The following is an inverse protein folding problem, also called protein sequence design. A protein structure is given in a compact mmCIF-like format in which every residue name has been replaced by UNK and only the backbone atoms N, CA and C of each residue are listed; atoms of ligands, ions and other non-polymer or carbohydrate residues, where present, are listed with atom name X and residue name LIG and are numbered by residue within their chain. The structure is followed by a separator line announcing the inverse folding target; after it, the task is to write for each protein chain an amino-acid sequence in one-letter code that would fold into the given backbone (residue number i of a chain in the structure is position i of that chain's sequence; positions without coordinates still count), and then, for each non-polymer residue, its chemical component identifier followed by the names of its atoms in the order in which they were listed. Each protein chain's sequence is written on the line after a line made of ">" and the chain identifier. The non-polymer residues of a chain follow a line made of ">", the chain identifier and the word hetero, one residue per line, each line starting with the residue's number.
data_IF_088483675201
#
_entry.id   IF_088483675201
#
_cell.length_a   1.000
_cell.length_b   1.000
_cell.length_c   1.000
_cell.angle_alpha   90.00
_cell.angle_beta   90.00
_cell.angle_gamma   90.00
#
_symmetry.space_group_name_H-M   'P 1'
#
loop_
_entity.id
_entity.type
_entity.pdbx_description
1 polymer ?
#
# COMPACT_ATOMS: atom_id res chain seq x y z
N UNK A 1 -29.85 -1.76 -11.98
CA UNK A 1 -29.08 -1.75 -12.99
C UNK A 1 -27.70 -3.12 -12.55
N UNK A 2 -27.38 -3.81 -13.33
CA UNK A 2 -26.36 -4.97 -12.87
C UNK A 2 -24.53 -4.45 -12.72
N UNK A 3 -23.81 -4.86 -11.96
CA UNK A 3 -22.60 -4.06 -11.49
C UNK A 3 -21.70 -4.59 -12.89
N UNK A 4 -21.85 -5.93 -14.01
CA UNK A 4 -21.41 -6.21 -14.76
C UNK A 4 -21.48 -5.70 -15.78
N UNK A 5 -22.58 -5.24 -16.48
CA UNK A 5 -22.74 -4.30 -17.05
C UNK A 5 -22.52 -2.90 -17.50
N UNK A 6 -22.77 -2.13 -16.00
CA UNK A 6 -22.49 -1.21 -15.99
C UNK A 6 -20.61 -0.90 -16.24
N UNK A 7 -20.02 -2.07 -15.69
CA UNK A 7 -18.69 -2.06 -16.31
C UNK A 7 -18.61 -1.65 -17.51
N UNK A 8 -19.37 -3.01 -18.16
CA UNK A 8 -18.94 -3.51 -20.38
C UNK A 8 -19.39 -1.47 -20.61
N UNK A 9 -20.58 -1.54 -20.21
CA UNK A 9 -20.50 0.11 -20.69
C UNK A 9 -20.24 1.21 -20.17
N UNK A 10 -19.19 1.03 -19.43
CA UNK A 10 -18.12 1.99 -18.95
C UNK A 10 -16.59 1.89 -19.53
N UNK A 11 -16.16 0.42 -19.47
CA UNK A 11 -15.53 0.30 -20.82
C UNK A 11 -15.43 0.55 -22.33
N UNK A 12 -16.80 0.57 -22.94
CA UNK A 12 -17.24 0.93 -24.03
C UNK A 12 -16.93 2.56 -23.97
N UNK A 13 -18.15 3.06 -23.04
CA UNK A 13 -17.94 4.99 -22.95
C UNK A 13 -16.18 5.45 -23.18
N UNK A 14 -15.26 4.38 -22.12
CA UNK A 14 -14.25 5.31 -22.15
C UNK A 14 -13.60 4.93 -23.36
N UNK A 15 -13.26 3.47 -24.27
CA UNK A 15 -12.87 3.01 -25.35
C UNK A 15 -13.31 4.24 -26.55
N UNK A 16 -14.45 4.57 -26.85
CA UNK A 16 -15.11 5.48 -27.75
C UNK A 16 -14.61 6.78 -27.52
N UNK A 17 -14.41 7.09 -26.40
CA UNK A 17 -13.86 8.20 -26.20
C UNK A 17 -12.17 8.78 -26.37
N UNK A 18 -11.53 7.78 -26.24
CA UNK A 18 -9.98 7.48 -26.32
C UNK A 18 -9.94 7.48 -27.99
N UNK A 19 -10.70 6.84 -28.49
CA UNK A 19 -10.65 6.50 -30.10
C UNK A 19 -11.29 7.98 -30.64
N UNK A 20 -12.11 9.04 -30.05
CA UNK A 20 -12.12 10.04 -30.91
C UNK A 20 -10.77 10.82 -30.42
N UNK A 21 -10.14 10.68 -28.98
CA UNK A 21 -9.43 11.48 -28.80
C UNK A 21 -7.99 11.47 -29.45
N UNK A 22 -7.70 9.87 -29.90
CA UNK A 22 -6.23 9.45 -30.60
C UNK A 22 -5.89 9.93 -31.85
N UNK A 23 -7.14 10.55 -32.74
CA UNK A 23 -7.04 11.29 -33.71
C UNK A 23 -6.12 12.56 -33.91
N UNK A 24 -5.98 12.65 -32.74
CA UNK A 24 -4.88 14.38 -32.55
C UNK A 24 -3.66 14.41 -31.64
N UNK A 25 -3.24 12.90 -31.19
CA UNK A 25 -2.17 12.73 -30.10
C UNK A 25 -2.05 11.74 -29.46
N UNK A 26 -1.52 10.76 -28.98
CA UNK A 26 -1.75 9.00 -28.54
C UNK A 26 -1.05 9.67 -27.03
N UNK A 27 -1.78 10.24 -26.00
CA UNK A 27 -0.90 10.32 -24.70
C UNK A 27 -1.27 9.04 -23.84
N UNK A 28 0.14 9.08 -23.27
CA UNK A 28 0.19 7.57 -22.79
C UNK A 28 -0.74 7.46 -21.52
N UNK A 29 -1.11 8.61 -20.66
CA UNK A 29 -2.29 8.40 -19.81
C UNK A 29 -3.44 7.66 -20.42
N UNK A 30 -3.95 8.02 -21.50
CA UNK A 30 -4.95 7.51 -21.83
C UNK A 30 -5.31 5.88 -21.93
N UNK A 31 -4.05 5.09 -22.74
CA UNK A 31 -3.39 3.81 -22.72
C UNK A 31 -3.08 2.67 -20.84
N UNK A 32 -3.01 3.89 -20.00
CA UNK A 32 -3.41 2.97 -18.58
C UNK A 32 -4.66 3.16 -17.80
N UNK A 33 -5.20 4.12 -18.78
CA UNK A 33 -6.80 4.13 -18.43
C UNK A 33 -7.57 2.68 -18.40
N UNK A 34 -6.97 2.78 -19.74
CA UNK A 34 -7.50 1.21 -20.42
C UNK A 34 -7.06 0.07 -19.98
N UNK A 35 -5.88 0.32 -19.46
CA UNK A 35 -4.89 -1.02 -18.82
C UNK A 35 -5.95 -1.32 -17.64
N UNK A 36 -6.27 -0.34 -17.03
CA UNK A 36 -6.92 -0.13 -15.53
C UNK A 36 -7.96 -0.99 -15.62
N UNK A 37 -8.62 -0.36 -16.61
CA UNK A 37 -9.74 -1.05 -16.50
C UNK A 37 -10.03 -2.17 -17.61
N UNK A 38 -8.98 -3.44 -18.15
CA UNK A 38 -9.03 -4.24 -18.54
C UNK A 38 -8.55 -5.10 -17.37
N UNK A 39 -7.59 -4.65 -16.45
CA UNK A 39 -7.32 -5.44 -15.32
C UNK A 39 -8.72 -5.58 -13.87
N UNK A 40 -9.51 -4.19 -14.40
CA UNK A 40 -11.18 -4.66 -13.54
C UNK A 40 -12.09 -5.78 -14.26
N UNK A 41 -12.37 -5.58 -15.52
CA UNK A 41 -13.26 -6.60 -16.27
C UNK A 41 -12.31 -8.05 -16.26
N UNK A 42 -11.03 -7.78 -16.26
CA UNK A 42 -10.35 -8.94 -15.84
C UNK A 42 -10.38 -10.19 -14.73
N UNK A 43 -10.57 -8.88 -13.39
CA UNK A 43 -11.00 -9.24 -12.26
C UNK A 43 -11.78 -9.73 -12.13
N UNK A 44 -12.94 -9.14 -12.96
CA UNK A 44 -14.99 -9.76 -12.92
C UNK A 44 -15.06 -11.13 -13.57
N UNK A 45 -13.94 -11.18 -14.91
CA UNK A 45 -14.24 -12.31 -15.10
C UNK A 45 -13.44 -13.85 -14.37
N UNK A 46 -12.40 -13.26 -13.63
CA UNK A 46 -12.16 -14.37 -12.84
C UNK A 46 -13.13 -15.41 -12.00
N UNK A 47 -13.99 -14.62 -11.44
CA UNK A 47 -14.81 -14.91 -10.47
C UNK A 47 -14.41 -15.36 -9.16
N UNK A 48 -12.86 -15.11 -8.80
CA UNK A 48 -12.32 -15.64 -7.52
C UNK A 48 -13.07 -14.76 -6.38
N UNK A 49 -13.51 -13.45 -6.97
CA UNK A 49 -14.93 -12.81 -5.65
C UNK A 49 -15.81 -13.58 -5.47
N UNK A 50 -15.79 -15.44 -5.85
CA UNK A 50 -17.00 -15.87 -5.51
C UNK A 50 -16.26 -17.32 -5.23
N UNK A 51 -16.68 -17.72 -4.05
CA UNK A 51 -16.02 -18.83 -3.28
C UNK A 51 -16.73 -20.40 -3.81
N UNK A 52 -18.16 -20.33 -4.54
CA UNK A 52 -18.58 -21.30 -4.89
C UNK A 52 -18.74 -21.79 -6.13
N UNK A 53 -18.41 -22.82 -6.46
CA UNK A 53 -17.94 -23.30 -8.18
C UNK A 53 -19.38 -23.42 -9.05
N UNK A 54 -20.61 -23.64 -8.35
CA UNK A 54 -22.18 -23.55 -8.40
C UNK A 54 -22.37 -22.36 -8.78
N UNK A 55 -22.01 -21.05 -8.34
CA UNK A 55 -22.63 -20.09 -8.58
C UNK A 55 -21.60 -19.37 -9.69
N UNK A 56 -20.22 -19.54 -9.88
CA UNK A 56 -19.81 -18.97 -10.90
C UNK A 56 -19.80 -20.00 -12.21
N UNK A 57 -20.29 -21.21 -12.27
CA UNK A 57 -20.96 -21.91 -13.50
C UNK A 57 -22.05 -20.97 -13.69
N UNK A 58 -23.02 -20.73 -12.83
CA UNK A 58 -24.38 -20.31 -13.18
C UNK A 58 -24.10 -18.65 -13.51
N UNK A 59 -22.96 -17.93 -12.95
CA UNK A 59 -22.82 -16.58 -13.68
C UNK A 59 -22.35 -16.73 -14.91
N UNK A 60 -21.58 -17.43 -15.22
CA UNK A 60 -20.74 -17.58 -16.32
C UNK A 60 -21.60 -17.94 -17.52
N UNK A 61 -22.54 -18.86 -17.32
CA UNK A 61 -24.07 -19.32 -18.15
C UNK A 61 -24.37 -17.87 -18.53
N UNK A 62 -24.57 -17.15 -17.16
CA UNK A 62 -25.63 -15.89 -17.64
C UNK A 62 -24.74 -14.59 -18.64
N UNK A 63 -23.23 -14.75 -18.53
CA UNK A 63 -23.17 -13.59 -19.23
C UNK A 63 -23.01 -14.22 -20.36
N UNK A 64 -22.66 -15.55 -21.20
CA UNK A 64 -22.67 -16.05 -22.19
C UNK A 64 -24.32 -15.92 -22.65
N UNK A 65 -24.88 -15.98 -22.18
CA UNK A 65 -26.33 -15.42 -22.47
C UNK A 65 -26.99 -14.27 -22.69
N UNK A 66 -25.85 -13.60 -22.29
CA UNK A 66 -25.94 -11.86 -22.50
C UNK A 66 -27.00 -11.11 -21.89
N UNK A 67 -27.24 -11.62 -20.26
CA UNK A 67 -28.09 -11.17 -19.26
C UNK A 67 -29.03 -11.13 -19.35
N UNK A 68 -29.56 -12.25 -20.20
CA UNK A 68 -30.52 -13.19 -20.69
C UNK A 68 -31.04 -14.69 -19.19
N UNK A 69 -31.91 -14.17 -18.55
CA UNK A 69 -32.62 -14.61 -17.41
C UNK A 69 -33.22 -16.22 -17.47
N UNK A 70 -34.22 -16.66 -18.84
CA UNK A 70 -34.80 -17.42 -18.97
C UNK A 70 -33.36 -18.22 -19.96
N UNK A 71 -33.23 -17.81 -20.90
CA UNK A 71 -32.09 -18.56 -21.38
C UNK A 71 -31.30 -19.62 -20.43
N UNK A 72 -30.44 -18.48 -19.71
CA UNK A 72 -29.64 -19.04 -18.40
C UNK A 72 -30.06 -20.16 -17.95
N UNK A 73 -31.14 -20.10 -17.29
CA UNK A 73 -32.03 -20.87 -16.62
C UNK A 73 -32.29 -22.31 -17.20
N UNK A 74 -32.70 -21.98 -18.64
CA UNK A 74 -33.10 -23.10 -19.19
C UNK A 74 -31.79 -24.02 -19.73
N UNK A 75 -30.59 -23.44 -20.21
CA UNK A 75 -29.18 -24.17 -20.59
C UNK A 75 -28.66 -24.88 -18.70
N UNK A 76 -29.07 -24.41 -18.06
CA UNK A 76 -29.05 -24.92 -16.74
C UNK A 76 -29.64 -25.97 -15.89
N UNK A 77 -31.35 -26.16 -16.66
CA UNK A 77 -32.04 -26.95 -15.98
C UNK A 77 -32.46 -26.63 -14.42
N UNK A 78 -32.47 -25.22 -14.21
CA UNK A 78 -33.12 -24.37 -13.05
C UNK A 78 -33.95 -24.02 -13.41
N UNK A 79 -34.92 -23.37 -12.14
CA UNK A 79 -36.02 -22.77 -12.37
C UNK A 79 -35.12 -21.02 -12.41
N UNK A 80 -36.06 -19.72 -12.90
CA UNK A 80 -36.04 -18.54 -13.25
C UNK A 80 -35.70 -17.96 -11.89
N UNK A 81 -36.45 -18.45 -11.05
CA UNK A 81 -36.37 -17.46 -9.63
C UNK A 81 -35.11 -18.13 -8.94
N UNK A 82 -34.68 -18.99 -9.15
CA UNK A 82 -33.21 -19.52 -8.58
C UNK A 82 -32.19 -19.09 -9.26
N UNK A 83 -32.22 -18.67 -10.57
CA UNK A 83 -31.61 -17.92 -11.47
C UNK A 83 -31.49 -16.01 -11.12
N UNK A 84 -32.47 -16.08 -10.68
CA UNK A 84 -32.78 -14.60 -10.23
C UNK A 84 -31.78 -14.15 -8.68
N UNK A 85 -31.91 -15.29 -8.04
CA UNK A 85 -31.47 -15.11 -6.43
C UNK A 85 -29.74 -15.20 -6.82
N UNK A 86 -29.57 -16.08 -7.78
CA UNK A 86 -27.63 -16.66 -7.71
C UNK A 86 -27.22 -14.96 -8.50
N UNK A 87 -28.06 -13.99 -9.05
CA UNK A 87 -27.37 -12.67 -9.91
C UNK A 87 -27.66 -11.61 -9.01
N UNK A 88 -28.42 -11.71 -8.58
CA UNK A 88 -28.87 -10.64 -6.88
C UNK A 88 -27.52 -11.11 -5.81
N UNK A 89 -27.54 -12.49 -5.58
CA UNK A 89 -26.48 -12.66 -4.99
C UNK A 89 -24.72 -12.32 -5.49
N UNK A 90 -24.88 -12.70 -6.52
CA UNK A 90 -23.44 -11.99 -7.43
C UNK A 90 -23.12 -10.26 -7.40
N UNK A 91 -24.67 -10.27 -7.79
CA UNK A 91 -24.35 -8.98 -8.01
C UNK A 91 -23.96 -7.48 -6.66
N UNK A 92 -24.84 -8.08 -5.84
CA UNK A 92 -24.52 -7.70 -4.21
C UNK A 92 -23.03 -7.48 -3.87
N UNK A 93 -22.10 -8.54 -4.14
CA UNK A 93 -21.47 -9.51 -3.77
C UNK A 93 -20.38 -8.84 -4.22
N UNK A 94 -20.37 -8.65 -5.74
CA UNK A 94 -19.08 -7.87 -6.44
C UNK A 94 -19.49 -6.46 -6.35
N UNK A 95 -20.33 -5.71 -6.67
CA UNK A 95 -20.99 -4.59 -5.88
C UNK A 95 -20.34 -4.00 -4.80
N UNK A 96 -20.86 -5.15 -3.57
CA UNK A 96 -19.61 -4.43 -2.08
C UNK A 96 -18.11 -4.29 -2.65
N UNK A 97 -17.80 -5.18 -3.75
CA UNK A 97 -15.91 -5.01 -3.35
C UNK A 97 -15.82 -4.08 -4.66
N UNK A 98 -16.42 -3.65 -5.48
CA UNK A 98 -15.65 -2.84 -6.97
C UNK A 98 -16.46 -1.65 -7.28
N UNK A 99 -17.36 -1.43 -6.31
CA UNK A 99 -18.30 0.14 -5.98
C UNK A 99 -17.29 1.35 -5.98
N UNK A 100 -16.27 1.07 -4.97
CA UNK A 100 -15.69 1.69 -4.70
C UNK A 100 -14.43 2.37 -5.70
N UNK A 101 -13.98 1.77 -6.51
CA UNK A 101 -12.87 1.90 -7.58
C UNK A 101 -13.72 2.44 -8.48
N UNK A 102 -15.09 1.56 -9.01
CA UNK A 102 -15.63 2.39 -10.20
C UNK A 102 -16.13 3.53 -9.84
N UNK A 103 -16.26 4.37 -8.64
CA UNK A 103 -16.75 5.72 -8.41
C UNK A 103 -15.53 6.39 -8.70
N UNK A 104 -14.20 5.85 -8.21
CA UNK A 104 -13.19 6.67 -8.61
C UNK A 104 -12.67 6.95 -9.73
N UNK A 105 -13.27 5.73 -10.61
CA UNK A 105 -12.27 5.90 -11.99
C UNK A 105 -13.91 7.12 -12.92
N UNK A 106 -15.03 6.79 -12.55
CA UNK A 106 -15.73 7.86 -13.26
C UNK A 106 -15.70 9.44 -12.45
N UNK A 107 -15.14 9.46 -11.58
CA UNK A 107 -14.91 10.99 -10.69
C UNK A 107 -13.71 11.57 -11.86
N UNK A 108 -12.61 10.54 -12.61
CA UNK A 108 -11.34 10.53 -13.09
C UNK A 108 -10.15 10.61 -12.18
N UNK A 109 -10.76 10.15 -11.09
CA UNK A 109 -9.08 9.62 -9.94
C UNK A 109 -8.73 8.17 -10.14
N UNK A 110 -8.20 8.44 -11.67
CA UNK A 110 -7.58 7.09 -11.58
C UNK A 110 -6.43 6.24 -10.73
N UNK A 111 -5.56 7.10 -10.49
CA UNK A 111 -4.58 7.10 -9.40
C UNK A 111 -5.32 6.34 -8.20
N UNK A 112 -6.23 6.64 -7.34
CA UNK A 112 -6.59 6.48 -6.64
C UNK A 112 -7.71 5.00 -7.13
N UNK A 113 -7.88 4.88 -7.84
CA UNK A 113 -8.51 3.85 -8.14
C UNK A 113 -7.64 2.13 -8.35
N UNK A 114 -6.66 2.83 -8.56
CA UNK A 114 -5.78 1.68 -8.78
C UNK A 114 -5.31 1.12 -7.32
N UNK A 115 -4.68 2.51 -6.88
CA UNK A 115 -4.63 2.39 -5.03
C UNK A 115 -5.56 1.46 -4.64
N UNK A 116 -6.81 1.36 -4.56
CA UNK A 116 -8.11 0.60 -3.96
C UNK A 116 -8.46 -0.46 -4.56
N UNK A 117 -8.07 -1.07 -6.02
CA UNK A 117 -8.07 -1.91 -6.83
C UNK A 117 -7.22 -2.47 -6.41
N UNK A 118 -5.74 -2.27 -5.96
CA UNK A 118 -4.84 -3.21 -5.53
C UNK A 118 -4.91 -3.87 -3.97
N UNK A 119 -5.45 -3.04 -3.10
CA UNK A 119 -6.10 -3.63 -2.01
C UNK A 119 -7.47 -4.26 -2.27
N UNK A 120 -8.13 -4.33 -3.03
CA UNK A 120 -9.28 -4.81 -3.56
C UNK A 120 -8.63 -6.61 -3.55
N UNK A 121 -7.84 -6.43 -4.25
CA UNK A 121 -7.05 -8.16 -5.24
C UNK A 121 -6.17 -8.22 -3.98
N UNK A 122 -5.08 -7.90 -3.35
CA UNK A 122 -4.95 -8.28 -2.13
C UNK A 122 -3.42 -8.11 -2.53
N UNK A 123 -2.70 -7.48 -3.73
CA UNK A 123 -1.69 -7.32 -4.06
C UNK A 123 -1.21 -6.10 -3.16
N UNK A 124 -1.89 -5.22 -3.22
CA UNK A 124 -1.36 -4.05 -1.83
C UNK A 124 -1.31 -4.76 -0.64
N UNK A 125 0.13 -4.36 -0.06
CA UNK A 125 0.32 -4.62 0.77
C UNK A 125 0.16 -3.65 2.29
N UNK A 126 -1.16 -3.28 2.88
CA UNK A 126 -1.22 -1.83 3.50
C UNK A 126 -0.04 -1.19 4.36
N UNK A 127 0.36 -2.44 4.91
CA UNK A 127 1.82 -2.06 5.93
C UNK A 127 2.87 -1.82 5.39
N UNK A 128 3.29 -1.97 4.40
CA UNK A 128 4.57 -1.40 3.74
C UNK A 128 5.35 -0.23 3.56
N UNK A 129 4.42 0.59 3.44
CA UNK A 129 4.93 2.03 3.79
C UNK A 129 5.16 2.51 4.96
N UNK A 130 4.83 1.39 6.12
CA UNK A 130 5.21 1.89 7.35
C UNK A 130 6.79 0.90 8.13
N UNK A 131 7.27 1.82 9.00
CA UNK A 131 8.57 0.82 8.90
C UNK A 131 7.95 -0.29 10.30
N UNK A 132 9.17 -1.57 10.33
CA UNK A 132 9.20 -2.61 10.69
C UNK A 132 8.75 -2.33 12.17
N UNK A 133 7.72 -3.46 12.86
CA UNK A 133 6.81 -3.23 14.30
C UNK A 133 5.80 -2.35 14.16
N UNK A 134 5.92 -1.07 13.75
CA UNK A 134 4.83 -0.31 13.73
C UNK A 134 3.41 -0.53 13.91
N UNK A 135 2.80 -1.73 13.31
CA UNK A 135 1.79 -2.36 12.92
C UNK A 135 1.55 -3.54 14.08
N UNK A 136 2.03 -3.89 14.51
CA UNK A 136 2.35 -4.51 15.21
C UNK A 136 1.82 -3.89 17.23
N UNK A 137 3.35 -2.61 17.37
CA UNK A 137 3.05 -1.79 18.02
C UNK A 137 1.15 -1.27 18.36
N UNK A 138 1.02 -1.07 17.34
CA UNK A 138 -0.51 -0.30 17.08
C UNK A 138 -2.02 -1.50 17.57
N UNK A 139 -1.50 -2.09 16.67
CA UNK A 139 -2.59 -3.52 16.53
C UNK A 139 -3.98 -2.89 16.03
N UNK A 140 -3.87 -2.48 14.94
CA UNK A 140 -5.09 -2.03 14.10
C UNK A 140 -6.14 -2.22 13.96
N UNK A 141 -7.62 -1.73 14.88
CA UNK A 141 -8.52 -2.12 15.54
C UNK A 141 -9.63 -1.38 14.87
N UNK A 142 -10.90 -1.47 14.38
CA UNK A 142 -12.06 -0.84 14.35
C UNK A 142 -12.72 -0.24 15.44
N UNK A 143 -12.80 1.13 15.75
CA UNK A 143 -13.51 1.70 16.71
C UNK A 143 -15.01 2.26 16.06
N UNK A 144 -15.78 2.00 17.09
CA UNK A 144 -17.22 2.61 16.41
C UNK A 144 -17.49 3.69 17.21
N UNK A 145 -16.63 4.57 18.58
CA UNK A 145 -16.74 5.42 19.00
C UNK A 145 -15.65 6.51 18.55
N UNK A 146 -14.67 6.48 17.85
CA UNK A 146 -14.05 6.84 17.28
C UNK A 146 -13.70 8.02 15.98
N UNK A 147 -14.27 9.14 15.79
CA UNK A 147 -14.38 9.36 14.41
C UNK A 147 -13.16 10.50 13.82
N UNK A 148 -12.49 9.66 12.95
CA UNK A 148 -11.29 10.00 12.23
C UNK A 148 -11.13 11.84 12.22
N UNK A 149 -11.81 12.72 12.21
CA UNK A 149 -12.10 13.88 11.82
C UNK A 149 -11.08 14.45 13.28
N UNK A 150 -11.52 13.91 14.11
CA UNK A 150 -10.68 14.05 15.94
C UNK A 150 -9.62 13.37 16.09
N UNK A 151 -9.06 12.53 14.97
CA UNK A 151 -7.67 11.77 14.78
C UNK A 151 -6.67 12.45 14.46
N UNK A 152 -6.65 13.65 14.55
CA UNK A 152 -5.79 14.84 13.98
C UNK A 152 -3.92 14.48 14.23
N UNK A 153 -3.95 14.85 15.97
CA UNK A 153 -2.58 13.89 16.46
C UNK A 153 -2.42 12.38 16.18
N UNK A 154 -3.07 11.74 15.68
CA UNK A 154 -3.39 10.26 15.84
C UNK A 154 -2.58 10.05 14.20
N UNK A 155 -3.38 10.93 13.48
CA UNK A 155 -2.54 11.32 11.99
C UNK A 155 -1.27 11.51 11.86
N UNK A 156 -0.86 12.23 12.55
CA UNK A 156 0.27 13.45 12.37
C UNK A 156 1.59 12.49 12.80
N UNK A 157 1.22 11.50 14.42
CA UNK A 157 2.08 10.95 14.72
C UNK A 157 2.12 9.26 13.72
N UNK A 158 1.47 9.21 13.49
CA UNK A 158 1.44 7.66 12.53
C UNK A 158 2.23 8.11 11.13
N UNK A 159 2.08 8.99 10.54
CA UNK A 159 2.98 9.49 9.54
C UNK A 159 4.25 9.49 10.03
N UNK A 160 5.01 9.95 10.88
CA UNK A 160 6.32 9.72 11.32
C UNK A 160 6.69 8.33 11.45
N UNK A 161 5.87 7.67 11.04
CA UNK A 161 6.04 6.16 11.46
C UNK A 161 6.27 5.44 9.84
N UNK A 162 6.57 6.23 8.84
CA UNK A 162 6.47 5.92 7.58
C UNK A 162 7.86 5.84 7.12
N UNK A 163 7.89 4.67 5.72
CA UNK A 163 9.22 4.73 5.42
C UNK A 163 9.61 5.93 4.64
N UNK A 164 8.77 6.70 4.16
CA UNK A 164 9.04 7.92 3.26
C UNK A 164 9.15 9.29 3.52
N UNK A 165 9.00 9.28 5.51
CA UNK A 165 9.51 9.98 6.44
C UNK A 165 10.70 9.93 6.18
N UNK A 166 11.26 8.09 7.36
CA UNK A 166 12.79 8.01 7.20
C UNK A 166 13.62 8.44 6.14
N UNK A 167 13.03 8.17 4.34
CA UNK A 167 13.93 8.51 3.68
C UNK A 167 13.95 9.57 3.62
N UNK A 168 12.87 10.85 3.74
CA UNK A 168 13.11 12.41 3.98
C UNK A 168 14.55 13.07 5.06
N UNK A 169 14.13 12.22 6.01
CA UNK A 169 15.34 12.54 7.06
C UNK A 169 16.92 12.23 6.26
N UNK A 170 16.83 11.05 5.79
CA UNK A 170 18.43 10.41 5.70
C UNK A 170 18.57 10.83 4.35
N UNK A 171 17.64 11.56 3.50
CA UNK A 171 18.76 12.77 2.41
C UNK A 171 18.59 14.08 3.22
N UNK A 172 18.77 14.27 4.44
CA UNK A 172 19.41 15.61 4.74
C UNK A 172 20.61 15.30 5.41
N UNK A 173 21.15 13.84 6.07
CA UNK A 173 22.12 13.69 7.09
C UNK A 173 23.69 13.38 5.80
N UNK A 174 24.39 13.56 6.38
CA UNK A 174 25.83 12.86 5.39
C UNK A 174 25.88 11.61 5.38
N UNK A 175 25.92 10.60 4.78
CA UNK A 175 25.76 9.02 4.43
C UNK A 175 27.11 8.90 4.69
N UNK A 176 28.33 9.23 4.44
CA UNK A 176 29.00 8.95 4.91
C UNK A 176 29.74 9.25 6.54
N UNK A 177 29.05 10.09 6.81
CA UNK A 177 29.46 10.02 8.57
C UNK A 177 28.19 9.23 9.54
N UNK A 178 26.88 8.56 8.53
CA UNK A 178 25.94 7.81 9.54
C UNK A 178 26.58 6.81 9.26
N UNK A 179 27.15 6.22 7.93
CA UNK A 179 27.92 4.81 7.91
C UNK A 179 29.08 4.83 9.00
N UNK A 180 29.88 5.63 9.30
CA UNK A 180 30.65 5.82 10.07
C UNK A 180 30.33 5.42 11.62
N UNK A 181 28.96 6.41 12.35
CA UNK A 181 28.24 6.26 13.23
C UNK A 181 27.59 4.17 13.39
N UNK A 182 26.70 3.88 12.38
CA UNK A 182 26.51 2.32 12.27
C UNK A 182 28.11 1.82 12.13
N UNK A 183 28.96 1.70 12.29
CA UNK A 183 30.03 1.08 11.95
C UNK A 183 30.49 0.86 13.63
N UNK A 184 31.03 1.89 14.05
CA UNK A 184 31.09 2.35 15.88
C UNK A 184 30.19 1.02 16.49
N UNK A 185 28.77 1.32 16.27
CA UNK A 185 27.87 0.91 16.97
C UNK A 185 27.84 -0.82 16.88
N UNK A 186 27.71 -0.89 15.72
CA UNK A 186 27.88 -2.48 15.29
C UNK A 186 28.94 -3.42 15.02
N UNK A 187 30.59 -2.44 15.08
CA UNK A 187 31.68 -3.28 15.29
C UNK A 187 31.64 -3.59 16.57
N UNK A 188 32.69 -5.11 16.66
CA UNK A 188 33.01 -5.65 17.64
C UNK A 188 34.57 -4.99 18.05
N UNK A 189 35.23 -3.88 17.21
CA UNK A 189 36.20 -3.69 17.27
C UNK A 189 36.40 -2.89 18.72
N UNK A 190 37.53 -3.62 20.05
CA UNK A 190 37.85 -3.08 21.04
C UNK A 190 38.22 -1.80 21.01
N UNK A 191 38.75 -0.84 19.76
CA UNK A 191 39.07 0.51 19.86
C UNK A 191 37.88 1.32 20.14
N UNK A 192 37.02 0.70 19.65
CA UNK A 192 35.41 2.01 19.84
C UNK A 192 34.83 1.42 20.78
N UNK A 193 35.20 0.74 21.94
CA UNK A 193 34.69 0.61 23.35
C UNK A 193 33.84 1.64 23.84
N UNK A 194 34.48 2.55 23.80
CA UNK A 194 34.38 4.17 24.95
C UNK A 194 33.22 4.60 23.75
N UNK A 195 33.42 4.93 22.40
CA UNK A 195 32.50 5.43 21.68
C UNK A 195 31.00 5.11 21.50
N UNK A 196 31.17 3.40 21.21
CA UNK A 196 29.90 2.96 21.53
C UNK A 196 28.95 2.48 22.69
N UNK A 197 29.74 2.58 23.73
CA UNK A 197 28.84 2.80 24.87
C UNK A 197 28.58 4.03 25.12
N UNK A 198 28.62 5.23 24.68
CA UNK A 198 28.16 6.59 24.76
C UNK A 198 27.10 6.72 23.61
N UNK A 199 27.29 6.08 22.09
CA UNK A 199 26.02 5.73 21.30
C UNK A 199 25.40 5.01 21.26
N UNK A 200 25.57 3.90 22.10
CA UNK A 200 24.42 2.60 23.05
C UNK A 200 23.78 4.08 24.01
N UNK A 201 24.18 4.33 24.86
CA UNK A 201 23.26 5.45 25.55
C UNK A 201 22.43 6.58 25.09
N UNK A 202 22.92 7.17 23.53
CA UNK A 202 22.07 8.26 23.26
C UNK A 202 20.92 7.49 22.32
N UNK A 203 21.26 6.47 21.61
CA UNK A 203 19.90 6.08 20.57
C UNK A 203 19.32 4.90 21.46
N UNK A 204 19.53 3.74 22.13
CA UNK A 204 19.06 2.73 22.39
C UNK A 204 18.09 3.16 23.72
N UNK A 205 18.79 3.54 24.83
CA UNK A 205 18.34 4.19 26.37
C UNK A 205 17.92 5.08 26.02
N UNK A 206 18.36 6.36 25.55
CA UNK A 206 18.46 7.90 25.37
C UNK A 206 18.48 8.84 26.53
N UNK A 207 19.34 8.00 27.47
CA UNK A 207 19.63 8.34 28.67
C UNK A 207 21.12 10.11 28.37
N UNK A 208 21.53 9.91 27.10
CA UNK A 208 22.48 10.92 26.74
C UNK A 208 21.66 11.87 25.07
N UNK A 209 22.11 13.22 25.47
CA UNK A 209 21.73 13.94 24.39
C UNK A 209 22.83 13.73 23.30
N UNK A 210 23.02 14.01 21.80
CA UNK A 210 24.31 14.02 21.28
C UNK A 210 25.06 14.78 21.70
N UNK A 211 24.94 16.38 22.23
CA UNK A 211 25.95 16.79 22.26
C UNK A 211 26.37 16.10 23.42
N UNK A 212 25.79 15.95 24.24
CA UNK A 212 26.95 15.70 25.30
C UNK A 212 27.80 14.14 24.99
N UNK A 213 27.47 13.31 24.25
CA UNK A 213 28.29 12.12 23.78
C UNK A 213 29.52 12.99 22.77
N UNK A 214 29.04 13.83 22.02
CA UNK A 214 30.00 14.49 21.56
C UNK A 214 31.45 14.97 22.32
N UNK A 215 30.52 15.70 23.37
CA UNK A 215 31.89 16.84 24.60
C UNK A 215 32.17 15.80 25.07
N UNK A 216 31.76 14.21 25.67
CA UNK A 216 32.45 13.10 26.25
C UNK A 216 33.70 12.41 25.40
N UNK A 217 33.76 12.72 23.76
CA UNK A 217 34.71 11.68 22.93
C UNK A 217 35.56 13.33 22.91
N UNK A 218 35.41 14.08 22.94
CA UNK A 218 36.23 15.27 22.79
C UNK A 218 37.09 15.12 23.92
N UNK A 219 36.92 15.22 24.89
CA UNK A 219 37.34 15.19 26.20
C UNK A 219 38.17 13.94 27.17
N UNK A 220 37.78 12.71 25.79
CA UNK A 220 38.35 11.57 26.04
C UNK A 220 39.52 11.40 24.94
N UNK A 221 39.44 12.14 23.71
CA UNK A 221 40.83 12.10 23.06
C UNK A 221 41.68 12.85 23.21
N UNK A 222 41.79 14.24 23.84
CA UNK A 222 42.68 14.80 24.84
C UNK A 222 43.21 13.68 25.47
N UNK A 223 43.10 12.83 25.80
CA UNK A 223 43.50 11.61 26.96
C UNK A 223 44.57 10.62 25.93
N UNK A 224 44.22 10.68 24.80
CA UNK A 224 44.86 9.58 23.92
C UNK A 224 46.23 10.20 23.53
N UNK A 225 46.12 11.49 22.99
CA UNK A 225 47.10 12.38 22.61
C UNK A 225 47.97 12.46 23.41
N UNK A 226 48.05 12.33 24.73
CA UNK A 226 49.53 12.77 25.44
C UNK A 226 49.97 11.82 25.98
N UNK A 227 49.87 10.79 25.54
CA UNK A 227 50.80 9.25 26.29
C UNK A 227 51.63 8.63 24.92
N UNK A 228 52.07 9.62 23.82
CA UNK A 228 53.73 9.70 23.05
C UNK A 228 54.61 10.30 23.32
N UNK A 229 55.58 10.16 24.26
CA UNK A 229 56.55 10.76 24.42
C UNK A 229 57.51 9.40 24.89
N UNK A 230 57.82 8.36 24.68
CA UNK A 230 58.79 7.55 25.18
C UNK A 230 59.61 7.43 23.39
N UNK A 231 60.75 8.61 23.57
CA UNK A 231 62.00 8.96 22.66
C UNK A 231 63.15 8.05 23.67
N UNK A 232 63.30 6.65 22.78
CA UNK A 232 64.35 5.85 22.78
C UNK A 232 65.48 6.56 22.45
N UNK A 233 66.58 6.96 23.01
CA UNK A 233 67.81 6.72 22.80
C UNK A 233 68.91 6.49 23.72
#
# INVERSE_FOLDING_TARGET
>A
MLIFREVEDFIAVTRAGLTLLSTYQADSSDDQRLVQLQRLASYIKSMEWLKHEAAKKRISVFLACQYDYRLAAQKLGIQIDQMHKSISYANKRLSGRIRGVLTLMKEGRWADAELEFQRLIGSHRPFEPFICGTVDRFKPRKSSTVNLIDCRREIEVIAHFTKRKLENILSTVDGVAMSHVLHILLSADPRYIAERLLLSQCIISGELKPEQVIGAIETNQHYSLSGTNIVHL
#
